data_IF_754288004839
#
_entry.id   IF_754288004839
#
_cell.length_a   1.000
_cell.length_b   1.000
_cell.length_c   1.000
_cell.angle_alpha   90.00
_cell.angle_beta   90.00
_cell.angle_gamma   90.00
#
_symmetry.space_group_name_H-M   'P 1'
#
loop_
_entity.id
_entity.type
_entity.pdbx_description
1 polymer ?
#
# COMPACT_ATOMS: atom_id res chain seq x y z
N UNK A 1 -61.55 -0.20 26.27
CA UNK A 1 -62.80 0.37 25.13
C UNK A 1 -62.04 1.10 24.10
N UNK A 2 -62.51 -0.67 22.89
CA UNK A 2 -63.36 -0.02 22.04
C UNK A 2 -62.75 0.81 20.85
N UNK A 3 -62.39 -0.13 19.74
CA UNK A 3 -62.96 0.37 17.76
C UNK A 3 -61.74 1.39 17.69
N UNK A 4 -61.50 1.47 16.18
CA UNK A 4 -62.16 0.56 14.87
C UNK A 4 -61.06 0.78 13.94
N UNK A 5 -61.13 -0.60 13.04
CA UNK A 5 -60.92 -0.77 12.18
C UNK A 5 -61.59 -0.02 10.87
N UNK A 6 -60.59 0.40 9.83
CA UNK A 6 -61.15 0.98 8.35
C UNK A 6 -60.43 -0.08 7.31
N UNK A 7 -60.97 -0.99 6.99
CA UNK A 7 -60.62 -1.52 5.44
C UNK A 7 -60.98 -0.40 4.56
N UNK A 8 -60.65 -0.15 3.19
CA UNK A 8 -60.40 0.63 2.47
C UNK A 8 -60.05 -0.58 1.03
N UNK A 9 -61.13 -1.13 0.53
CA UNK A 9 -60.75 -1.89 -0.71
C UNK A 9 -60.99 -0.96 -1.66
N UNK A 10 -60.21 -0.57 -2.90
CA UNK A 10 -60.68 -0.33 -3.95
C UNK A 10 -60.51 -1.08 -5.35
N UNK A 11 -60.84 -1.90 -5.58
CA UNK A 11 -60.83 -2.24 -7.39
C UNK A 11 -60.85 -1.74 -8.13
N UNK A 12 -59.39 -1.42 -8.74
CA UNK A 12 -59.43 -0.72 -10.34
C UNK A 12 -59.52 -1.64 -11.66
N UNK A 13 -60.62 -2.02 -12.66
CA UNK A 13 -61.04 -2.39 -13.46
C UNK A 13 -59.76 -2.27 -14.94
N UNK A 14 -59.45 -3.51 -15.10
CA UNK A 14 -59.03 -3.80 -16.12
C UNK A 14 -59.60 -2.72 -17.53
N UNK A 15 -59.27 -2.46 -18.59
CA UNK A 15 -59.65 -1.93 -19.76
C UNK A 15 -58.21 -2.81 -20.30
N UNK A 16 -58.78 -3.16 -21.43
CA UNK A 16 -58.05 -3.89 -23.08
C UNK A 16 -58.22 -3.07 -24.01
N UNK A 17 -57.32 -2.30 -24.07
CA UNK A 17 -57.07 -2.13 -26.10
C UNK A 17 -56.70 -2.62 -26.53
N UNK A 18 -56.64 -3.05 -27.06
CA UNK A 18 -55.37 -3.69 -28.43
C UNK A 18 -55.31 -2.61 -28.97
N UNK A 19 -54.38 -1.97 -30.20
CA UNK A 19 -53.83 -1.31 -30.87
C UNK A 19 -52.80 -1.38 -31.86
N UNK A 20 -52.77 -2.36 -32.26
CA UNK A 20 -51.70 -3.46 -33.47
C UNK A 20 -50.37 -1.86 -33.91
N UNK A 21 -49.08 -2.65 -34.31
CA UNK A 21 -48.27 -2.51 -35.28
C UNK A 21 -48.15 -1.12 -34.91
N UNK A 22 -46.34 -1.59 -34.85
CA UNK A 22 -45.41 -0.32 -34.66
C UNK A 22 -44.40 -1.08 -34.21
N UNK A 23 -42.79 -1.90 -35.27
CA UNK A 23 -42.01 -2.00 -34.59
C UNK A 23 -40.68 -1.01 -34.52
N UNK A 24 -40.54 -0.60 -33.36
CA UNK A 24 -39.43 0.58 -33.15
C UNK A 24 -38.93 -0.89 -31.77
N UNK A 25 -37.61 -1.32 -32.30
CA UNK A 25 -36.52 -2.44 -31.71
C UNK A 25 -36.34 -1.87 -30.16
N UNK A 26 -36.99 -1.99 -28.98
CA UNK A 26 -36.45 -1.21 -27.83
C UNK A 26 -35.20 -2.12 -27.69
N UNK A 27 -34.29 -1.28 -27.47
CA UNK A 27 -32.83 -1.68 -27.32
C UNK A 27 -33.08 -1.54 -25.38
N UNK A 28 -33.60 -3.10 -25.20
CA UNK A 28 -32.82 -3.04 -23.80
C UNK A 28 -31.83 -2.67 -23.34
N UNK A 29 -31.45 -1.93 -22.51
CA UNK A 29 -30.25 -1.49 -21.82
C UNK A 29 -30.25 -2.12 -20.78
N UNK A 30 -29.24 -3.64 -21.56
CA UNK A 30 -28.77 -4.61 -20.20
C UNK A 30 -27.77 -3.91 -19.71
N UNK A 31 -28.38 -4.13 -18.17
CA UNK A 31 -27.46 -3.43 -17.28
C UNK A 31 -26.06 -3.77 -17.54
N UNK A 32 -25.21 -3.05 -16.61
CA UNK A 32 -23.89 -3.44 -16.97
C UNK A 32 -23.19 -4.53 -16.52
N UNK A 33 -22.42 -5.16 -17.23
CA UNK A 33 -22.38 -6.67 -17.00
C UNK A 33 -21.12 -6.18 -15.40
N UNK A 34 -21.75 -6.86 -14.58
CA UNK A 34 -20.64 -7.18 -13.45
C UNK A 34 -19.26 -7.05 -13.71
N UNK A 35 -18.50 -6.34 -12.75
CA UNK A 35 -16.99 -6.50 -13.20
C UNK A 35 -16.54 -7.81 -12.79
N UNK A 36 -15.25 -8.14 -12.79
CA UNK A 36 -14.69 -9.03 -11.67
C UNK A 36 -14.05 -8.10 -11.19
N UNK A 37 -13.59 -8.04 -9.79
CA UNK A 37 -13.53 -7.49 -8.92
C UNK A 37 -11.83 -8.10 -8.49
N UNK A 38 -10.81 -7.55 -8.32
CA UNK A 38 -9.43 -8.01 -8.04
C UNK A 38 -8.47 -7.30 -6.62
N UNK A 39 -8.58 -7.57 -5.36
CA UNK A 39 -8.28 -6.74 -4.57
C UNK A 39 -7.21 -7.29 -4.27
N UNK A 40 -6.18 -5.66 -4.24
CA UNK A 40 -5.03 -5.59 -4.23
C UNK A 40 -4.32 -4.97 -2.95
N UNK A 41 -3.49 -5.68 -1.93
CA UNK A 41 -3.49 -5.25 -0.67
C UNK A 41 -1.47 -4.65 -1.39
N UNK A 42 -1.68 -3.37 -0.95
CA UNK A 42 -0.10 -2.78 -1.84
C UNK A 42 0.36 -2.45 -0.16
N UNK A 43 1.95 -2.32 -0.31
CA UNK A 43 2.46 -1.75 0.62
C UNK A 43 2.43 0.16 0.76
N UNK A 44 1.97 0.70 1.25
CA UNK A 44 1.63 2.24 1.62
C UNK A 44 2.63 2.92 0.20
N UNK A 45 4.18 2.67 0.42
CA UNK A 45 4.50 3.48 -0.64
C UNK A 45 4.75 3.08 -2.25
N UNK A 46 3.07 2.08 -2.34
CA UNK A 46 2.79 1.82 -3.65
C UNK A 46 2.09 2.42 -4.25
N UNK A 47 1.58 3.57 -3.46
CA UNK A 47 -0.08 3.46 -3.91
C UNK A 47 -0.11 4.60 -4.99
N UNK A 48 0.85 5.53 -4.64
CA UNK A 48 0.89 6.03 -6.12
C UNK A 48 1.06 5.65 -7.46
N UNK A 49 2.60 4.87 -7.79
CA UNK A 49 2.08 3.74 -8.69
C UNK A 49 1.29 2.84 -9.20
N UNK A 50 0.53 2.21 -7.96
CA UNK A 50 -0.31 1.41 -8.44
C UNK A 50 -1.80 2.02 -8.90
N UNK A 51 -1.98 3.39 -8.26
CA UNK A 51 -2.92 4.01 -8.92
C UNK A 51 -2.88 4.34 -10.33
N UNK A 52 -1.71 4.44 -10.89
CA UNK A 52 -1.32 4.71 -12.19
C UNK A 52 -1.09 3.18 -13.07
N UNK A 53 -1.21 2.25 -12.55
CA UNK A 53 -0.81 0.92 -12.77
C UNK A 53 -2.31 0.50 -13.22
N UNK A 54 -3.25 0.72 -11.85
CA UNK A 54 -4.71 0.12 -11.90
C UNK A 54 -5.19 1.07 -13.15
N UNK A 55 -5.27 2.37 -13.28
CA UNK A 55 -6.31 3.06 -14.54
C UNK A 55 -5.65 2.92 -15.56
N UNK A 56 -4.39 1.78 -15.85
CA UNK A 56 -4.08 1.43 -17.14
C UNK A 56 -4.45 -0.07 -17.67
N UNK A 57 -4.16 -0.85 -16.77
CA UNK A 57 -4.65 -1.63 -16.74
C UNK A 57 -6.30 -2.04 -17.09
N UNK A 58 -7.12 -0.98 -16.10
CA UNK A 58 -8.77 -1.00 -16.55
C UNK A 58 -9.25 -0.40 -17.61
N UNK A 59 -8.19 0.62 -18.44
CA UNK A 59 -8.65 1.13 -19.25
C UNK A 59 -8.56 -0.26 -20.69
N UNK A 60 -7.54 -0.94 -20.01
CA UNK A 60 -6.79 -1.83 -21.76
C UNK A 60 -8.20 -3.19 -21.35
N UNK A 61 -8.74 -3.26 -19.93
CA UNK A 61 -9.64 -4.87 -19.71
C UNK A 61 -10.95 -3.97 -18.81
N UNK A 62 -11.49 -3.32 -19.58
CA UNK A 62 -12.85 -2.45 -18.95
C UNK A 62 -13.78 -3.54 -18.11
N UNK A 63 -13.93 -4.82 -18.85
CA UNK A 63 -14.31 -5.56 -17.45
C UNK A 63 -14.28 -6.05 -16.13
N UNK A 64 -12.68 -5.62 -15.68
CA UNK A 64 -11.77 -6.30 -14.35
C UNK A 64 -12.25 -4.45 -13.76
N UNK A 65 -12.25 -4.72 -12.57
CA UNK A 65 -12.16 -3.61 -11.65
C UNK A 65 -10.96 -3.49 -10.26
N UNK A 66 -10.09 -3.28 -10.53
CA UNK A 66 -8.95 -3.53 -9.36
C UNK A 66 -9.06 -2.62 -8.35
N UNK A 67 -9.20 -3.27 -6.69
CA UNK A 67 -8.97 -2.50 -5.71
C UNK A 67 -7.83 -2.51 -4.67
N UNK A 68 -7.12 -1.50 -4.82
CA UNK A 68 -6.20 -1.35 -4.29
C UNK A 68 -6.17 -0.73 -2.87
N UNK A 69 -6.14 -1.25 -1.95
CA UNK A 69 -5.95 -1.12 -0.20
C UNK A 69 -4.50 -0.86 0.16
N UNK A 70 -4.07 0.12 0.24
CA UNK A 70 -2.52 0.55 0.55
C UNK A 70 -2.42 1.02 2.10
N UNK A 71 -1.53 0.29 2.97
CA UNK A 71 -1.60 0.45 4.29
C UNK A 71 0.43 -0.35 4.26
N UNK A 72 0.48 0.05 5.87
CA UNK A 72 2.01 -0.43 6.10
C UNK A 72 1.99 -2.63 5.60
N UNK A 73 2.93 -2.95 5.20
CA UNK A 73 2.76 -4.47 4.97
C UNK A 73 2.12 -5.23 5.95
N UNK A 74 3.19 -4.64 7.08
CA UNK A 74 2.75 -5.70 8.63
C UNK A 74 1.20 -5.23 8.87
N UNK A 75 0.59 -4.43 8.59
CA UNK A 75 -1.06 -4.38 9.17
C UNK A 75 -1.76 -4.95 8.15
N UNK A 76 -1.34 -5.14 6.65
CA UNK A 76 -2.09 -5.87 5.73
C UNK A 76 -2.00 -7.52 5.42
N UNK A 77 -0.62 -7.41 5.91
CA UNK A 77 -0.49 -8.97 6.47
C UNK A 77 -1.44 -9.16 7.74
N UNK A 78 -1.46 -9.12 8.69
CA UNK A 78 -2.51 -9.39 9.42
C UNK A 78 -4.28 -9.62 9.13
N UNK A 79 -4.11 -8.35 8.33
CA UNK A 79 -5.63 -8.43 7.61
C UNK A 79 -5.92 -9.75 6.71
N UNK A 80 -4.64 -10.58 5.56
CA UNK A 80 -4.73 -11.45 5.47
C UNK A 80 -5.09 -12.95 6.29
N UNK A 81 -4.13 -12.85 7.10
CA UNK A 81 -4.16 -13.85 8.16
C UNK A 81 -5.41 -13.68 8.81
N UNK A 82 -6.44 -12.70 8.99
CA UNK A 82 -7.52 -12.57 10.01
C UNK A 82 -8.78 -13.05 8.83
N UNK A 83 -8.06 -13.22 7.17
CA UNK A 83 -9.07 -13.60 6.46
C UNK A 83 -9.76 -12.48 5.48
N UNK A 84 -9.21 -11.54 5.37
CA UNK A 84 -9.51 -10.53 4.55
C UNK A 84 -9.68 -10.83 3.07
N UNK A 85 -10.89 -10.99 2.21
CA UNK A 85 -10.29 -11.35 0.82
C UNK A 85 -9.23 -10.35 0.26
N UNK A 86 -8.46 -11.02 -0.61
CA UNK A 86 -7.29 -10.57 -1.04
C UNK A 86 -6.50 -11.66 -1.96
N UNK A 87 -6.57 -11.14 -3.41
CA UNK A 87 -6.09 -11.88 -4.73
C UNK A 87 -4.72 -11.91 -4.85
N UNK A 88 -4.05 -10.12 -4.44
CA UNK A 88 -3.05 -9.69 -4.72
C UNK A 88 -2.34 -9.03 -3.23
N UNK A 89 -0.92 -9.30 -2.84
CA UNK A 89 0.21 -9.08 -1.82
C UNK A 89 0.80 -8.64 -2.13
N UNK A 90 1.04 -7.29 -2.43
CA UNK A 90 2.53 -6.36 -2.88
C UNK A 90 3.39 -5.77 -1.61
N UNK A 91 4.01 -6.46 -1.18
CA UNK A 91 5.00 -5.72 0.19
C UNK A 91 5.94 -5.39 0.20
N UNK A 92 6.55 -4.34 0.80
CA UNK A 92 7.58 -3.36 0.77
C UNK A 92 9.03 -4.11 1.45
N UNK A 93 8.63 -5.53 2.09
CA UNK A 93 9.43 -6.18 2.37
C UNK A 93 9.30 -7.85 1.84
N UNK A 94 10.52 -8.65 2.08
CA UNK A 94 10.48 -10.05 2.20
C UNK A 94 9.80 -10.74 3.30
N UNK A 95 10.16 -10.35 4.44
CA UNK A 95 9.37 -11.29 5.92
C UNK A 95 8.15 -11.59 5.48
N UNK A 96 7.14 -10.19 5.10
CA UNK A 96 5.83 -10.30 5.21
C UNK A 96 5.15 -11.41 4.14
N UNK A 97 5.90 -11.33 2.98
CA UNK A 97 5.76 -12.65 1.86
C UNK A 97 6.09 -13.84 2.65
N UNK A 98 7.31 -13.94 3.23
CA UNK A 98 7.74 -15.36 3.95
C UNK A 98 6.55 -15.66 4.49
N UNK A 99 6.39 -15.15 5.73
CA UNK A 99 5.23 -15.54 6.48
C UNK A 99 3.97 -15.99 5.91
N UNK A 100 3.42 -15.30 4.61
CA UNK A 100 2.20 -15.98 4.12
C UNK A 100 2.64 -16.87 3.11
N UNK A 101 3.83 -17.48 2.43
CA UNK A 101 4.35 -18.41 1.97
C UNK A 101 4.32 -19.59 2.88
N UNK A 102 5.69 -19.26 3.85
CA UNK A 102 5.38 -20.33 5.00
C UNK A 102 4.15 -21.04 5.91
N UNK A 103 2.54 -19.78 5.81
CA UNK A 103 1.78 -20.25 6.01
C UNK A 103 0.88 -21.37 4.94
N UNK A 104 1.53 -21.32 3.83
CA UNK A 104 0.58 -21.53 2.60
C UNK A 104 -0.53 -20.98 1.92
N UNK A 105 -0.17 -19.60 2.10
CA UNK A 105 -1.46 -18.79 1.91
C UNK A 105 -0.81 -18.16 0.43
N UNK A 106 0.17 -18.09 -0.32
CA UNK A 106 0.84 -17.69 -1.74
C UNK A 106 0.57 -19.05 -2.39
N UNK A 107 -0.11 -18.41 -3.72
CA UNK A 107 -0.42 -19.38 -4.92
C UNK A 107 1.34 -19.78 -4.83
N UNK A 108 1.21 -20.96 -5.43
CA UNK A 108 2.42 -21.73 -5.38
C UNK A 108 3.17 -21.15 -6.88
N UNK A 109 4.53 -20.86 -7.45
CA UNK A 109 5.28 -20.07 -8.19
C UNK A 109 5.00 -18.34 -8.88
N UNK A 110 3.81 -17.89 -8.08
CA UNK A 110 3.22 -16.68 -8.34
C UNK A 110 4.36 -15.56 -7.53
N UNK A 111 5.21 -15.89 -6.61
CA UNK A 111 5.95 -15.09 -6.30
C UNK A 111 7.16 -13.80 -6.84
N UNK A 112 6.99 -12.98 -6.87
CA UNK A 112 8.38 -12.39 -8.08
C UNK A 112 8.73 -11.07 -7.10
N UNK A 113 10.57 -10.94 -6.98
CA UNK A 113 10.58 -9.10 -6.73
C UNK A 113 10.25 -8.31 -7.82
N UNK A 114 10.02 -7.53 -7.59
CA UNK A 114 9.76 -6.58 -8.62
C UNK A 114 10.49 -4.98 -9.10
N UNK A 115 10.71 -4.90 -7.20
CA UNK A 115 11.66 -3.70 -7.05
C UNK A 115 12.01 -3.41 -5.45
N UNK A 116 13.05 -2.16 -6.05
CA UNK A 116 14.16 -2.13 -4.81
C UNK A 116 13.65 -0.71 -4.36
N UNK A 117 14.18 0.05 -3.22
CA UNK A 117 13.62 0.80 -2.43
C UNK A 117 14.92 1.47 -1.93
N UNK A 118 15.11 2.83 -1.84
CA UNK A 118 15.97 3.49 -0.25
C UNK A 118 15.11 4.13 0.72
N UNK A 119 15.84 3.97 1.37
CA UNK A 119 15.69 4.40 2.76
C UNK A 119 16.11 6.40 2.63
N UNK A 120 15.20 7.24 2.93
CA UNK A 120 15.75 8.82 2.77
C UNK A 120 15.68 9.08 4.19
N UNK A 121 16.40 10.20 5.11
CA UNK A 121 15.99 11.23 5.90
C UNK A 121 15.49 12.23 5.04
N UNK A 122 14.15 13.09 5.56
CA UNK A 122 13.54 14.34 4.79
C UNK A 122 13.20 14.97 6.28
N UNK A 123 13.03 16.31 5.56
CA UNK A 123 12.57 17.40 6.42
C UNK A 123 11.74 18.30 5.43
N UNK A 124 11.35 19.69 6.42
CA UNK A 124 10.75 20.43 5.54
C UNK A 124 11.68 21.38 4.77
N UNK A 125 11.09 21.83 3.68
CA UNK A 125 11.93 22.71 2.60
C UNK A 125 12.54 24.10 3.14
N UNK A 126 11.88 24.10 4.46
CA UNK A 126 12.37 25.49 5.09
C UNK A 126 13.21 25.53 6.41
N UNK A 127 13.07 24.31 6.65
CA UNK A 127 13.82 23.67 8.06
C UNK A 127 15.20 24.35 8.40
N UNK A 128 15.27 24.82 9.12
CA UNK A 128 16.41 25.26 10.08
C UNK A 128 17.22 23.79 11.12
N UNK A 129 16.93 22.72 10.47
CA UNK A 129 17.43 21.64 11.43
C UNK A 129 19.27 21.47 10.83
N UNK A 130 19.41 21.14 11.92
CA UNK A 130 21.31 20.70 11.89
C UNK A 130 21.53 19.27 11.58
N UNK A 131 20.24 18.58 10.75
CA UNK A 131 20.37 17.28 11.08
C UNK A 131 20.47 17.06 9.33
N UNK A 132 21.40 16.21 9.11
CA UNK A 132 22.09 16.54 7.39
C UNK A 132 22.09 14.76 7.24
N UNK A 133 21.74 13.78 7.83
CA UNK A 133 21.56 12.25 7.39
C UNK A 133 21.21 11.57 8.56
N UNK A 134 21.32 10.14 8.62
CA UNK A 134 20.29 9.40 9.34
C UNK A 134 21.64 9.42 10.62
N UNK A 135 22.85 9.15 10.31
CA UNK A 135 24.25 8.91 11.24
C UNK A 135 24.24 10.21 12.22
N UNK A 136 23.49 11.49 12.17
CA UNK A 136 23.38 12.38 13.01
C UNK A 136 22.02 13.23 12.86
N UNK A 137 20.54 12.25 12.98
CA UNK A 137 19.41 12.31 13.54
C UNK A 137 19.04 12.41 14.68
N UNK A 138 20.03 12.58 15.27
CA UNK A 138 19.59 12.72 17.10
C UNK A 138 19.87 13.90 17.49
N UNK A 139 20.07 14.98 16.14
CA UNK A 139 20.33 16.05 16.59
C UNK A 139 19.24 16.74 15.95
N UNK A 140 18.09 16.11 15.77
CA UNK A 140 16.90 16.24 15.77
C UNK A 140 15.88 16.92 17.10
N UNK A 141 14.94 17.74 16.92
CA UNK A 141 14.16 18.00 18.34
C UNK A 141 13.06 17.09 18.36
N UNK A 142 12.89 16.50 17.01
CA UNK A 142 11.78 15.43 16.74
C UNK A 142 11.66 14.92 15.42
N UNK A 143 11.22 13.57 15.71
CA UNK A 143 11.57 12.19 14.43
C UNK A 143 10.17 11.71 14.38
N UNK A 144 9.61 11.62 12.64
CA UNK A 144 8.37 10.67 12.58
C UNK A 144 9.16 9.39 12.20
N UNK A 145 9.04 8.19 12.98
CA UNK A 145 8.99 7.11 13.02
C UNK A 145 8.53 5.99 12.82
N UNK A 146 8.42 5.11 11.34
CA UNK A 146 7.23 4.44 11.63
C UNK A 146 7.68 2.97 12.80
N UNK A 147 6.61 2.65 13.34
CA UNK A 147 6.81 1.61 14.09
C UNK A 147 7.95 -0.12 13.35
N UNK A 148 8.26 -0.88 14.35
CA UNK A 148 9.14 -1.77 14.00
C UNK A 148 8.47 -2.86 12.77
N UNK A 149 6.93 -3.26 13.20
CA UNK A 149 6.81 -3.83 12.29
C UNK A 149 6.50 -3.61 10.95
N UNK A 150 6.42 -2.21 10.93
CA UNK A 150 6.14 -1.20 9.15
C UNK A 150 7.53 -1.38 8.32
N UNK A 151 7.56 -2.01 7.57
CA UNK A 151 8.92 -2.38 6.22
C UNK A 151 9.99 -1.22 6.67
N UNK A 152 9.70 -0.39 6.61
CA UNK A 152 10.47 1.17 6.91
C UNK A 152 11.10 1.69 7.99
N UNK A 153 10.51 1.09 9.22
CA UNK A 153 10.36 1.39 10.38
C UNK A 153 11.94 0.53 10.79
N UNK A 154 11.15 -0.98 10.41
CA UNK A 154 12.54 -2.23 10.34
C UNK A 154 13.66 -1.71 9.84
N UNK A 155 13.75 -1.20 8.54
CA UNK A 155 15.22 -1.01 7.57
C UNK A 155 15.70 0.42 8.23
N UNK A 156 14.34 1.15 8.90
CA UNK A 156 15.52 2.32 9.74
C UNK A 156 16.29 1.98 10.93
N UNK A 157 15.69 0.79 11.69
CA UNK A 157 16.19 0.54 12.68
C UNK A 157 18.14 -0.20 12.84
N UNK A 158 17.51 -1.04 11.41
CA UNK A 158 19.01 -1.94 11.06
C UNK A 158 19.66 -0.68 10.42
N UNK A 159 19.54 0.16 9.76
CA UNK A 159 20.45 0.82 9.62
C UNK A 159 21.07 1.58 10.64
N UNK A 160 20.43 2.12 11.50
CA UNK A 160 21.02 3.01 12.93
C UNK A 160 21.64 1.96 13.61
N UNK A 161 21.73 0.49 13.68
CA UNK A 161 22.16 -0.54 14.25
C UNK A 161 23.74 -0.61 13.28
N UNK A 162 23.23 -0.68 11.93
CA UNK A 162 24.93 -0.29 11.13
C UNK A 162 25.38 0.86 11.49
N UNK A 163 25.10 2.23 11.99
CA UNK A 163 26.09 3.45 12.35
C UNK A 163 26.09 3.36 13.56
N UNK A 164 26.14 2.33 14.49
CA UNK A 164 26.28 2.50 15.64
C UNK A 164 25.43 3.20 16.95
N UNK A 165 24.26 3.89 16.40
CA UNK A 165 23.05 4.04 16.87
C UNK A 165 22.64 3.96 17.90
N UNK A 166 22.10 2.71 17.60
CA UNK A 166 21.49 1.95 18.24
C UNK A 166 22.35 0.25 18.65
N UNK A 167 22.11 0.01 19.64
CA UNK A 167 22.67 -1.22 19.98
C UNK A 167 21.92 -2.78 19.13
N UNK A 168 22.87 -3.56 19.08
CA UNK A 168 22.48 -5.04 18.62
C UNK A 168 21.12 -5.46 18.83
N UNK A 169 20.55 -6.05 17.88
CA UNK A 169 19.38 -6.68 18.51
C UNK A 169 19.23 -7.72 17.33
N UNK A 170 18.56 -9.17 17.97
CA UNK A 170 18.42 -9.89 16.90
C UNK A 170 17.52 -9.63 16.14
N UNK A 171 16.26 -8.84 16.71
CA UNK A 171 15.52 -8.48 15.45
C UNK A 171 14.88 -7.31 15.47
N UNK A 172 15.73 -5.97 14.82
CA UNK A 172 15.13 -4.85 14.99
C UNK A 172 13.85 -4.19 15.04
N UNK A 173 13.20 -4.86 14.55
CA UNK A 173 12.05 -4.79 14.75
C UNK A 173 11.40 -4.96 15.88
N UNK A 174 11.66 -5.13 16.95
CA UNK A 174 11.71 -5.38 18.06
C UNK A 174 11.82 -4.37 18.73
N UNK A 175 12.52 -3.23 18.32
CA UNK A 175 13.77 -2.20 19.35
C UNK A 175 12.21 -1.33 18.91
N UNK A 176 11.44 -1.11 20.35
CA UNK A 176 10.23 0.12 20.22
C UNK A 176 10.97 1.64 20.37
N UNK A 177 9.65 2.31 19.68
CA UNK A 177 10.26 3.80 19.30
C UNK A 177 10.58 4.63 20.81
N UNK A 178 10.31 3.87 22.12
CA UNK A 178 10.65 5.13 22.92
C UNK A 178 11.95 4.01 23.51
N UNK A 179 12.75 3.01 23.11
CA UNK A 179 14.26 2.57 23.33
C UNK A 179 14.94 2.86 22.20
N UNK A 180 14.56 3.51 20.71
CA UNK A 180 15.00 4.44 20.01
C UNK A 180 15.05 5.82 20.51
N UNK A 181 14.41 6.42 21.14
CA UNK A 181 14.45 7.82 21.79
C UNK A 181 15.80 7.63 22.70
N UNK A 182 15.32 6.65 23.92
CA UNK A 182 16.38 6.54 24.95
C UNK A 182 17.73 6.27 24.02
N UNK A 183 17.92 5.78 23.09
CA UNK A 183 19.82 5.19 22.55
C UNK A 183 20.16 6.54 22.01
N UNK A 184 19.06 6.98 21.17
CA UNK A 184 19.13 8.71 20.90
C UNK A 184 19.41 10.00 21.74
N UNK A 185 19.39 9.31 23.30
CA UNK A 185 19.61 10.64 23.99
C UNK A 185 18.30 11.36 23.96
N UNK A 186 17.20 10.31 24.54
CA UNK A 186 16.04 11.33 24.36
C UNK A 186 15.32 12.15 23.85
N UNK A 187 15.50 11.93 22.37
CA UNK A 187 14.78 12.98 21.02
C UNK A 187 13.36 12.22 20.94
N UNK A 188 12.47 13.58 20.62
CA UNK A 188 11.19 13.04 20.83
C UNK A 188 10.63 11.91 19.69
N UNK A 189 10.22 11.06 19.83
CA UNK A 189 10.09 10.04 18.45
C UNK A 189 8.27 9.96 18.49
N UNK A 190 7.71 10.72 17.49
CA UNK A 190 6.41 10.38 16.46
C UNK A 190 6.18 9.28 16.52
N UNK A 191 5.69 8.23 16.57
CA UNK A 191 5.87 6.77 16.36
C UNK A 191 4.39 6.72 14.74
N UNK A 192 4.32 6.52 13.90
CA UNK A 192 3.68 6.19 12.58
C UNK A 192 3.64 5.27 12.10
N UNK A 193 2.15 4.92 11.74
CA UNK A 193 1.78 3.30 11.61
C UNK A 193 2.27 3.15 9.93
N UNK A 194 2.52 3.58 9.21
CA UNK A 194 3.18 3.44 8.06
C UNK A 194 4.20 4.96 7.36
N UNK A 195 4.49 4.47 5.86
CA UNK A 195 5.40 5.52 5.73
C UNK A 195 4.76 7.18 5.30
N UNK A 196 3.07 6.92 4.59
CA UNK A 196 1.75 7.89 4.16
C UNK A 196 2.32 9.08 5.47
N UNK A 197 2.19 8.08 6.92
CA UNK A 197 1.86 9.32 8.28
C UNK A 197 3.74 9.77 8.12
N UNK A 198 4.45 8.85 8.39
CA UNK A 198 5.61 9.76 8.25
C UNK A 198 5.96 10.73 7.24
N UNK A 199 5.61 10.95 6.25
CA UNK A 199 5.69 11.89 5.20
C UNK A 199 4.64 13.27 5.73
N UNK A 200 3.24 13.01 5.85
CA UNK A 200 2.80 14.05 6.20
C UNK A 200 2.68 14.72 7.44
N UNK A 201 3.64 14.27 8.82
CA UNK A 201 4.13 14.41 10.11
C UNK A 201 5.38 15.54 9.39
N UNK A 202 6.16 15.29 8.55
CA UNK A 202 6.86 15.88 8.19
C UNK A 202 6.38 17.36 7.29
N UNK A 203 5.71 17.24 6.39
CA UNK A 203 5.14 17.85 5.48
C UNK A 203 4.17 19.04 7.00
N UNK A 204 3.12 18.23 7.61
CA UNK A 204 3.07 19.56 8.52
C UNK A 204 3.75 19.88 9.39
N UNK A 205 4.55 19.94 9.58
CA UNK A 205 5.72 20.30 10.77
C UNK A 205 5.63 20.03 12.35
N UNK A 206 4.92 18.59 11.91
CA UNK A 206 4.93 17.98 14.12
C UNK A 206 5.73 17.22 14.17
N UNK A 207 6.91 17.44 13.19
CA UNK A 207 7.59 16.55 13.01
C UNK A 207 8.89 16.95 12.75
N UNK A 208 10.27 17.66 12.78
CA UNK A 208 11.23 17.61 12.53
C UNK A 208 11.63 17.68 11.26
N UNK A 209 12.35 16.13 11.50
CA UNK A 209 12.63 15.31 10.82
C UNK A 209 11.50 13.75 10.08
N UNK A 210 11.77 13.01 9.00
CA UNK A 210 11.49 11.67 9.26
C UNK A 210 12.09 10.59 8.59
N UNK A 211 11.99 9.41 8.85
CA UNK A 211 12.85 8.64 8.11
C UNK A 211 11.41 7.55 6.82
N UNK A 212 11.43 8.04 5.55
CA UNK A 212 10.86 7.00 4.60
C UNK A 212 11.63 6.32 3.59
N UNK A 213 10.86 5.82 2.44
CA UNK A 213 11.46 5.87 1.08
C UNK A 213 11.52 7.17 0.47
N UNK A 214 12.38 6.77 -0.85
CA UNK A 214 12.89 7.60 -1.71
C UNK A 214 11.54 7.38 -2.56
N UNK A 215 10.84 6.66 -3.14
CA UNK A 215 9.21 6.74 -3.56
C UNK A 215 8.19 7.60 -3.06
N UNK A 216 8.36 7.45 -1.58
CA UNK A 216 7.26 8.23 -1.26
C UNK A 216 7.49 10.21 -1.61
N UNK A 217 8.34 10.32 -1.71
CA UNK A 217 8.86 11.61 -2.06
C UNK A 217 8.53 12.51 -3.37
N UNK A 218 8.32 11.51 -3.91
CA UNK A 218 7.75 11.74 -5.38
C UNK A 218 6.42 12.23 -5.17
N UNK A 219 6.77 13.62 -6.31
CA UNK A 219 4.92 14.51 -6.05
C UNK A 219 4.94 15.48 -4.46
N UNK A 220 5.78 15.13 -4.25
CA UNK A 220 6.28 15.75 -2.36
C UNK A 220 7.10 16.75 -2.59
N UNK A 221 7.54 17.02 -3.16
CA UNK A 221 8.58 17.93 -3.29
C UNK A 221 8.88 19.50 -3.17
N UNK A 222 7.22 19.84 -3.04
CA UNK A 222 7.35 21.14 -2.42
C UNK A 222 6.84 21.02 -0.54
N UNK A 223 6.64 19.68 0.07
CA UNK A 223 6.21 19.69 1.18
C UNK A 223 7.22 19.04 1.83
N UNK A 224 8.46 18.35 1.38
CA UNK A 224 9.51 18.10 2.05
C UNK A 224 10.69 18.09 0.97
N UNK A 225 12.34 17.66 1.56
CA UNK A 225 13.69 18.02 1.39
C UNK A 225 14.28 16.91 1.64
N UNK A 226 14.91 16.08 1.25
CA UNK A 226 15.51 14.91 1.10
C UNK A 226 17.17 16.00 1.52
N UNK A 227 17.33 15.25 3.28
CA UNK A 227 18.51 15.28 3.62
C UNK A 227 19.94 14.32 3.39
N UNK A 228 19.32 13.04 3.29
CA UNK A 228 20.16 11.62 2.69
C UNK A 228 19.74 11.00 2.02
N UNK A 229 19.70 10.21 0.80
CA UNK A 229 19.40 9.26 0.77
C UNK A 229 20.48 7.84 1.22
N UNK A 230 19.77 6.78 1.79
CA UNK A 230 20.68 6.05 2.91
C UNK A 230 21.38 4.97 1.49
N UNK A 231 22.84 4.98 2.01
CA UNK A 231 23.46 3.92 0.77
C UNK A 231 22.55 2.24 1.20
N UNK A 232 22.77 1.70 0.02
CA UNK A 232 22.25 0.25 0.41
C UNK A 232 23.27 -0.45 1.16
N UNK A 233 24.75 0.27 1.19
CA UNK A 233 25.29 -0.82 1.96
C UNK A 233 24.97 -0.68 3.89
N UNK A 234 24.34 0.59 3.83
CA UNK A 234 23.52 0.76 5.35
C UNK A 234 22.81 0.37 5.65
N UNK A 235 21.41 0.23 4.57
CA UNK A 235 20.40 -0.97 4.68
C UNK A 235 20.51 -1.70 4.20
N UNK A 236 21.22 -2.41 3.26
CA UNK A 236 20.94 -3.60 2.34
C UNK A 236 19.64 -3.33 1.35
N UNK A 237 19.56 -4.15 0.79
CA UNK A 237 18.20 -4.08 -0.26
C UNK A 237 16.72 -3.97 0.54
N UNK A 238 15.96 -3.30 -0.11
CA UNK A 238 14.50 -3.03 0.11
C UNK A 238 13.76 -3.58 -1.14
N UNK A 239 13.87 -5.16 -1.00
CA UNK A 239 12.85 -5.68 -2.02
C UNK A 239 11.54 -6.16 -1.66
N UNK A 240 10.71 -5.24 -2.79
CA UNK A 240 9.46 -5.48 -2.91
C UNK A 240 8.69 -7.13 -3.38
N UNK A 241 8.25 -7.88 -3.03
CA UNK A 241 7.84 -8.78 -3.62
C UNK A 241 6.49 -8.89 -3.96
N UNK A 242 5.77 -9.15 -4.90
CA UNK A 242 4.17 -9.20 -5.46
C UNK A 242 4.38 -10.83 -5.27
N UNK A 243 3.25 -11.34 -5.00
CA UNK A 243 2.91 -12.54 -4.96
C UNK A 243 0.84 -12.46 -5.28
N UNK A 244 0.36 -13.70 -5.27
CA UNK A 244 -0.72 -13.84 -5.83
C UNK A 244 -1.17 -14.79 -4.03
N UNK A 245 -2.41 -14.29 -4.09
CA UNK A 245 -2.93 -14.59 -2.53
C UNK A 245 -4.06 -15.88 -2.57
N UNK A 246 -3.82 -16.82 -1.83
CA UNK A 246 -5.30 -18.00 -1.80
C UNK A 246 -6.26 -17.23 -1.01
N UNK A 247 -7.57 -17.07 -2.05
CA UNK A 247 -8.47 -15.99 -1.61
C UNK A 247 -9.69 -17.02 -1.73
N UNK A 248 -10.38 -17.84 -0.52
CA UNK A 248 -10.84 -18.56 -0.81
C UNK A 248 -12.63 -18.23 -1.31
N UNK A 249 -12.86 -16.82 -1.10
CA UNK A 249 -14.20 -16.35 -1.70
C UNK A 249 -13.95 -16.17 -3.29
N UNK A 250 -12.90 -16.13 -3.75
CA UNK A 250 -12.31 -15.74 -5.70
C UNK A 250 -12.89 -16.93 -6.41
N UNK A 251 -13.96 -16.59 -7.31
CA UNK A 251 -13.66 -17.54 -8.29
C UNK A 251 -12.82 -17.72 -9.30
N UNK A 252 -12.84 -18.61 -10.51
CA UNK A 252 -12.26 -18.32 -11.30
C UNK A 252 -11.32 -17.62 -12.07
N UNK A 253 -12.62 -16.55 -12.73
CA UNK A 253 -12.16 -15.24 -13.01
C UNK A 253 -11.70 -14.56 -12.49
N UNK A 254 -11.98 -14.05 -11.15
CA UNK A 254 -10.96 -13.18 -10.23
C UNK A 254 -9.85 -13.63 -9.75
N UNK A 255 -9.59 -15.12 -9.73
CA UNK A 255 -7.95 -15.59 -9.87
C UNK A 255 -7.52 -15.67 -10.72
N UNK A 256 -8.04 -15.65 -12.13
CA UNK A 256 -7.30 -15.32 -13.38
C UNK A 256 -7.31 -13.86 -13.59
N UNK A 257 -8.15 -13.61 -13.68
CA UNK A 257 -7.36 -11.74 -13.25
C UNK A 257 -6.39 -11.21 -12.79
N UNK A 258 -6.63 -11.75 -11.53
CA UNK A 258 -5.38 -11.54 -10.46
C UNK A 258 -3.76 -12.07 -11.11
N UNK A 259 -4.14 -13.40 -11.84
CA UNK A 259 -2.56 -13.83 -12.41
C UNK A 259 -2.32 -12.67 -13.44
N UNK A 260 -3.33 -12.48 -14.23
CA UNK A 260 -3.46 -11.31 -15.82
C UNK A 260 -2.53 -9.69 -14.89
N UNK A 261 -3.31 -9.85 -13.63
CA UNK A 261 -2.49 -8.16 -13.48
C UNK A 261 -1.59 -8.52 -12.64
N UNK A 262 -0.45 -9.84 -12.43
CA UNK A 262 0.22 -9.75 -11.56
C UNK A 262 1.39 -9.74 -12.87
N UNK A 263 1.08 -10.16 -14.46
CA UNK A 263 1.95 -10.55 -15.43
C UNK A 263 1.86 -8.82 -15.75
N UNK A 264 1.04 -8.09 -15.94
CA UNK A 264 0.96 -6.56 -16.20
C UNK A 264 1.87 -5.70 -15.30
N UNK A 265 1.69 -5.80 -14.19
CA UNK A 265 2.44 -5.02 -13.26
C UNK A 265 3.91 -5.21 -13.28
N UNK A 266 4.19 -6.39 -13.65
CA UNK A 266 5.84 -6.91 -13.60
C UNK A 266 6.54 -6.88 -14.92
N UNK A 267 5.57 -6.83 -16.22
CA UNK A 267 6.79 -6.59 -17.24
C UNK A 267 6.95 -5.32 -17.43
N UNK A 268 8.27 -5.28 -18.57
CA UNK A 268 8.98 -4.02 -18.98
C UNK A 268 8.65 -3.09 -18.94
N UNK A 269 7.27 -2.97 -19.43
CA UNK A 269 6.37 -1.12 -19.10
C UNK A 269 6.54 -0.87 -18.22
N UNK A 270 6.39 -1.78 -17.58
CA UNK A 270 5.61 -1.29 -15.83
C UNK A 270 6.93 -1.03 -14.90
N UNK A 271 8.50 -2.04 -15.82
CA UNK A 271 9.29 -1.01 -14.83
C UNK A 271 9.63 0.61 -15.35
N UNK A 272 9.42 1.18 -16.55
CA UNK A 272 9.35 2.42 -16.57
C UNK A 272 8.67 3.65 -16.00
N UNK A 273 7.80 2.58 -15.42
CA UNK A 273 6.55 3.56 -14.45
C UNK A 273 7.32 3.36 -13.14
N UNK A 274 7.36 2.47 -12.61
CA UNK A 274 8.13 2.21 -11.60
C UNK A 274 9.85 3.30 -11.13
N UNK A 275 10.31 3.21 -12.16
CA UNK A 275 11.51 4.48 -12.34
C UNK A 275 11.21 5.60 -12.05
N UNK A 276 9.42 5.76 -12.98
CA UNK A 276 9.03 7.32 -12.66
C UNK A 276 8.76 7.57 -10.91
N UNK A 277 8.32 6.70 -10.70
CA UNK A 277 7.77 6.73 -9.01
C UNK A 277 9.28 6.50 -8.27
N UNK A 278 10.63 6.62 -8.60
CA UNK A 278 11.66 6.69 -7.94
C UNK A 278 12.11 5.15 -7.31
N UNK A 279 11.59 4.32 -7.96
CA UNK A 279 11.88 3.02 -7.45
C UNK A 279 13.02 2.28 -8.23
N UNK A 280 14.04 1.65 -7.89
CA UNK A 280 14.89 1.16 -8.72
C UNK A 280 14.56 -0.24 -8.93
N UNK A 281 14.68 -0.58 -10.36
CA UNK A 281 13.95 -1.83 -11.10
C UNK A 281 15.14 -2.80 -11.35
N UNK A 282 16.28 -3.01 -10.53
CA UNK A 282 17.01 -4.03 -11.08
C UNK A 282 17.25 -4.82 -9.56
N UNK A 283 16.98 -5.82 -9.65
CA UNK A 283 16.12 -6.69 -8.36
C UNK A 283 16.74 -7.96 -9.12
N UNK A 284 17.70 -8.88 -8.15
CA UNK A 284 18.21 -10.06 -8.08
C UNK A 284 16.97 -10.84 -7.45
#
# INVERSE_FOLDING_TARGET
MKKKLFTLLVAFTMIFALAACGGSGEREDAAPAEKTTVNVFAAASLGAVMGELEANYEAANPDVDIVVIADSSGALLTQIQEGAPCDLFFSAAQKQMDTLEEGGQVVEGTRTNVVNNQLVVVTQPDSATEVTGLADIAKARSIALADGSVPVGKYTRQAMIKLGLLAEAEDPAAITTAEVSEQLGGVEISEQGNVSKVLAAVEEASCEVGTTYLSDTVGHEDGVKILEVVPYDVTGNIIYPVAQITNPDADDAESAAAADFIAFITNEDAKALYQKYGFDTDVE
#
